data_IF_338546877001
#
_entry.id   IF_338546877001
#
_cell.length_a   1.000
_cell.length_b   1.000
_cell.length_c   1.000
_cell.angle_alpha   90.00
_cell.angle_beta   90.00
_cell.angle_gamma   90.00
#
_symmetry.space_group_name_H-M   'P 1'
#
loop_
_entity.id
_entity.type
_entity.pdbx_description
1 polymer ?
#
# COMPACT_ATOMS: atom_id res chain seq x y z
N UNK A 1 13.02 7.89 -4.15
CA UNK A 1 11.65 7.67 -4.21
C UNK A 1 10.83 7.41 -2.92
N UNK A 2 9.41 7.86 -3.47
CA UNK A 2 8.51 7.47 -2.54
C UNK A 2 7.17 6.75 -2.95
N UNK A 3 6.67 6.05 -2.09
CA UNK A 3 5.24 5.25 -2.33
C UNK A 3 4.07 5.82 -1.64
N UNK A 4 3.10 6.64 -2.06
CA UNK A 4 2.01 6.87 -1.41
C UNK A 4 0.89 5.71 -1.46
N UNK A 5 0.70 4.97 -0.52
CA UNK A 5 -0.57 4.47 -0.29
C UNK A 5 -1.63 4.92 0.36
N UNK A 6 -2.57 5.17 -0.28
CA UNK A 6 -3.86 5.77 -0.39
C UNK A 6 -5.36 4.15 0.26
N UNK A 7 -5.72 3.96 1.31
CA UNK A 7 -6.78 2.95 1.77
C UNK A 7 -7.94 3.98 1.91
N UNK A 8 -8.96 3.33 1.40
CA UNK A 8 -10.58 3.85 0.67
C UNK A 8 -11.44 2.39 0.77
N UNK A 9 -12.39 3.41 1.90
CA UNK A 9 -13.34 2.10 2.23
C UNK A 9 -14.68 3.10 2.44
N UNK A 10 -15.97 2.87 2.07
CA UNK A 10 -17.14 3.26 2.32
C UNK A 10 -18.00 2.55 4.33
N UNK A 11 -17.04 1.76 4.25
CA UNK A 11 -17.71 1.03 5.67
C UNK A 11 -17.10 1.53 6.88
N UNK A 12 -17.69 2.04 7.45
CA UNK A 12 -17.25 3.11 8.78
C UNK A 12 -16.92 1.76 9.31
N UNK A 13 -15.63 2.49 10.25
CA UNK A 13 -14.83 1.58 11.19
C UNK A 13 -13.98 0.78 10.40
N UNK A 14 -14.18 0.52 9.04
CA UNK A 14 -13.41 -0.86 8.29
C UNK A 14 -11.66 -0.43 8.19
N UNK A 15 -11.38 0.74 7.70
CA UNK A 15 -9.55 1.17 8.11
C UNK A 15 -9.50 1.23 9.03
N UNK A 16 -9.90 1.89 10.37
CA UNK A 16 -9.43 1.99 11.59
C UNK A 16 -9.17 0.52 11.93
N UNK A 17 -10.67 -0.32 11.98
CA UNK A 17 -9.95 -1.62 12.35
C UNK A 17 -8.93 -2.62 11.89
N UNK A 18 -8.71 -1.95 9.83
CA UNK A 18 -7.77 -2.81 9.92
C UNK A 18 -6.40 -2.51 10.25
N UNK A 19 -5.92 -0.83 10.28
CA UNK A 19 -4.71 -0.31 10.60
C UNK A 19 -4.62 -0.65 12.02
N UNK A 20 -5.59 -0.86 13.17
CA UNK A 20 -5.09 -1.34 14.61
C UNK A 20 -4.94 -2.83 14.26
N UNK A 21 -5.53 -3.68 13.68
CA UNK A 21 -4.80 -4.81 13.64
C UNK A 21 -3.40 -4.82 12.60
N UNK A 22 -3.04 -4.36 11.98
CA UNK A 22 -1.88 -4.12 11.14
C UNK A 22 -1.14 -3.82 11.98
N UNK A 23 -0.95 -2.89 12.60
CA UNK A 23 -0.37 -1.93 13.71
C UNK A 23 -0.07 -2.89 14.94
N UNK A 24 -1.03 -3.40 15.28
CA UNK A 24 -1.19 -4.42 16.91
C UNK A 24 -1.27 -3.41 18.33
N UNK A 25 -2.18 -2.61 17.91
CA UNK A 25 -2.50 -1.23 18.79
C UNK A 25 -3.49 -0.65 18.24
N UNK A 26 -4.13 0.31 19.31
CA UNK A 26 -4.65 0.87 19.42
C UNK A 26 -5.11 1.99 18.59
N UNK A 27 -5.56 2.55 18.15
CA UNK A 27 -5.55 3.95 17.16
C UNK A 27 -6.40 5.07 17.65
N UNK A 28 -5.50 6.26 17.29
CA UNK A 28 -6.94 7.58 18.15
C UNK A 28 -7.69 7.83 16.35
N UNK A 29 -7.91 7.11 15.51
CA UNK A 29 -8.57 7.54 14.31
C UNK A 29 -9.65 7.21 14.70
N UNK A 30 -10.70 8.32 13.75
CA UNK A 30 -12.39 8.44 14.29
C UNK A 30 -12.48 7.01 12.80
N UNK A 31 -13.77 6.87 13.58
CA UNK A 31 -14.20 5.41 12.92
C UNK A 31 -15.19 6.12 11.66
N UNK A 32 -15.78 7.38 11.58
CA UNK A 32 -16.19 7.87 10.17
C UNK A 32 -14.92 7.89 9.20
N UNK A 33 -13.79 7.55 9.34
CA UNK A 33 -12.34 7.69 8.64
C UNK A 33 -13.05 7.04 7.41
N UNK A 34 -13.13 7.78 5.84
CA UNK A 34 -13.74 6.87 4.60
C UNK A 34 -11.94 6.50 3.81
N UNK A 35 -10.85 7.39 4.36
CA UNK A 35 -9.70 7.16 3.87
C UNK A 35 -8.67 7.61 4.59
N UNK A 36 -7.26 6.70 4.05
CA UNK A 36 -6.01 6.75 4.92
C UNK A 36 -5.13 7.02 4.01
N UNK A 37 -4.09 7.66 4.14
CA UNK A 37 -2.67 7.98 2.82
C UNK A 37 -2.11 8.57 4.21
N UNK A 38 -0.80 7.24 3.35
CA UNK A 38 0.73 7.19 4.43
C UNK A 38 1.49 7.48 2.88
N UNK A 39 2.75 8.14 3.39
CA UNK A 39 3.63 8.27 2.24
C UNK A 39 5.23 7.51 3.09
N UNK A 40 5.52 6.21 2.38
CA UNK A 40 6.58 5.33 2.74
C UNK A 40 7.77 6.04 1.99
N UNK A 41 9.04 6.06 2.73
CA UNK A 41 10.11 6.55 1.90
C UNK A 41 10.63 5.36 1.10
N UNK A 42 10.38 3.49 2.12
CA UNK A 42 10.97 2.67 1.14
C UNK A 42 10.40 2.08 0.62
N UNK A 43 9.65 1.45 -0.91
CA UNK A 43 9.14 0.34 -1.09
C UNK A 43 8.66 -0.51 -0.50
N UNK A 44 9.66 -1.14 -0.21
CA UNK A 44 9.61 -2.86 1.21
C UNK A 44 8.17 -2.28 2.16
N UNK A 45 8.46 -0.98 2.75
CA UNK A 45 7.17 -0.77 3.74
C UNK A 45 6.11 -0.75 2.87
N UNK A 46 6.22 -0.14 2.11
CA UNK A 46 4.87 0.34 1.11
C UNK A 46 3.81 -1.72 0.50
N UNK A 47 5.06 -2.51 0.19
CA UNK A 47 4.51 -3.54 -0.16
C UNK A 47 3.69 -4.38 0.91
N UNK A 48 4.72 -4.59 2.05
CA UNK A 48 3.78 -4.87 3.76
C UNK A 48 2.63 -4.62 3.37
N UNK A 49 2.40 -3.49 3.63
CA UNK A 49 0.46 -3.26 3.62
C UNK A 49 -0.60 -3.18 2.61
N UNK A 50 0.05 -3.08 1.25
CA UNK A 50 -0.56 -3.29 -0.31
C UNK A 50 -1.01 -5.10 0.21
N UNK A 51 0.21 -5.45 0.14
CA UNK A 51 -0.07 -7.37 0.42
C UNK A 51 -0.96 -7.40 1.30
N UNK A 52 -0.62 -6.98 2.50
CA UNK A 52 -1.69 -7.23 3.56
C UNK A 52 -3.57 -7.00 3.47
N UNK A 53 -3.40 -5.84 2.90
CA UNK A 53 -4.45 -5.54 2.76
C UNK A 53 -5.63 -5.99 2.05
N UNK A 54 -4.54 -6.43 0.33
CA UNK A 54 -4.79 -7.08 -0.96
C UNK A 54 -5.91 -8.65 -0.01
N UNK A 55 -4.68 -9.06 0.71
CA UNK A 55 -4.94 -10.65 1.66
C UNK A 55 -5.65 -10.74 2.01
N UNK A 56 -6.60 -10.11 2.69
CA UNK A 56 -7.88 -9.62 3.69
C UNK A 56 -9.05 -8.85 2.99
N UNK A 57 -9.02 -8.50 1.91
CA UNK A 57 -9.64 -7.48 1.04
C UNK A 57 -11.12 -8.03 1.00
N UNK A 58 -11.62 -9.32 0.83
CA UNK A 58 -12.38 -10.30 0.97
C UNK A 58 -13.41 -10.01 2.39
N UNK A 59 -12.31 -9.35 3.30
CA UNK A 59 -13.26 -9.72 4.79
C UNK A 59 -13.34 -8.14 5.09
N UNK A 60 -12.58 -7.18 4.82
CA UNK A 60 -12.42 -5.68 5.23
C UNK A 60 -13.08 -4.88 3.75
N UNK A 61 -13.25 -5.37 2.33
CA UNK A 61 -14.02 -4.33 1.67
C UNK A 61 -12.84 -3.10 1.58
N UNK A 62 -11.70 -2.81 1.37
CA UNK A 62 -10.39 -1.35 1.30
C UNK A 62 -10.04 -1.93 0.22
N UNK A 63 -10.46 -0.52 -0.59
CA UNK A 63 -9.77 -0.24 -2.38
C UNK A 63 -8.51 0.44 -1.37
N UNK A 64 -7.19 -0.05 -2.23
CA UNK A 64 -6.04 0.21 -2.36
C UNK A 64 -5.81 1.16 -3.36
N UNK A 65 -5.09 2.14 -3.53
CA UNK A 65 -4.49 2.47 -4.51
C UNK A 65 -2.86 3.10 -4.42
N UNK A 66 -2.15 3.05 -5.17
CA UNK A 66 -0.50 3.74 -5.22
C UNK A 66 -0.23 4.49 -6.46
N UNK A 67 0.73 5.06 -5.49
CA UNK A 67 1.32 6.43 -6.46
C UNK A 67 3.13 6.37 -6.08
N UNK A 68 3.65 6.44 -6.82
CA UNK A 68 5.25 6.46 -7.31
C UNK A 68 5.72 8.03 -7.53
N UNK A 69 6.34 8.30 -6.38
CA UNK A 69 6.79 10.11 -6.88
C UNK A 69 5.30 10.95 -6.80
N UNK A 70 5.32 11.47 -8.00
CA UNK A 70 4.74 12.16 -8.63
C UNK A 70 3.21 12.14 -9.61
N UNK A 71 3.68 10.76 -10.04
CA UNK A 71 3.15 10.01 -11.38
C UNK A 71 1.65 9.95 -10.55
N UNK A 72 1.23 9.36 -11.80
CA UNK A 72 -0.18 8.71 -11.79
C UNK A 72 -0.32 7.73 -10.60
N UNK A 73 -1.82 7.72 -9.96
CA UNK A 73 -2.64 7.46 -8.91
C UNK A 73 -3.29 5.59 -9.59
N UNK A 74 -2.57 4.41 -9.35
CA UNK A 74 -2.60 3.55 -9.79
C UNK A 74 -3.96 2.77 -8.85
N UNK A 75 -4.85 1.72 -8.98
CA UNK A 75 -5.80 1.15 -8.43
C UNK A 75 -4.86 -0.40 -7.96
N UNK A 76 -4.74 -0.80 -7.02
CA UNK A 76 -4.50 -2.04 -6.67
C UNK A 76 -5.41 -3.06 -6.47
N UNK A 77 -5.24 -3.79 -7.52
CA UNK A 77 -6.81 -5.19 -7.46
C UNK A 77 -6.06 -6.72 -7.07
N UNK A 78 -6.85 -7.55 -7.38
CA UNK A 78 -6.61 -8.93 -7.26
C UNK A 78 -5.97 -9.58 -8.37
N UNK A 79 -6.08 -8.65 -9.78
CA UNK A 79 -5.36 -8.89 -10.49
C UNK A 79 -3.50 -8.51 -10.52
N UNK A 80 -3.85 -7.55 -10.56
CA UNK A 80 -2.68 -6.83 -10.77
C UNK A 80 -1.52 -6.19 -9.77
N UNK A 81 -1.68 -6.95 -8.64
CA UNK A 81 -1.38 -6.59 -6.83
C UNK A 81 0.17 -6.94 -7.56
N UNK A 82 0.63 -8.76 -7.79
CA UNK A 82 1.88 -8.98 -8.26
C UNK A 82 2.47 -8.45 -9.18
N UNK A 83 2.38 -7.84 -10.24
CA UNK A 83 3.02 -6.43 -11.14
C UNK A 83 3.30 -5.43 -10.12
N UNK A 84 2.41 -4.47 -9.35
CA UNK A 84 2.64 -3.09 -8.53
C UNK A 84 3.74 -4.05 -7.81
N UNK A 85 3.73 -4.85 -7.08
CA UNK A 85 4.94 -5.67 -6.12
C UNK A 85 6.19 -5.66 -7.07
N UNK A 86 6.49 -6.17 -8.05
CA UNK A 86 7.07 -6.34 -9.13
C UNK A 86 7.97 -5.38 -9.21
N UNK A 87 6.99 -4.42 -9.92
CA UNK A 87 7.47 -3.30 -9.94
C UNK A 87 8.14 -2.50 -8.86
N UNK A 88 7.33 -2.50 -7.26
CA UNK A 88 8.04 -1.36 -6.58
C UNK A 88 9.53 -2.05 -6.14
N UNK A 89 9.44 -3.32 -6.33
CA UNK A 89 10.93 -4.15 -5.99
C UNK A 89 11.57 -3.74 -6.84
N UNK A 90 11.94 -3.82 -8.45
CA UNK A 90 12.10 -3.29 -9.42
C UNK A 90 12.81 -2.17 -8.94
N UNK A 91 12.07 -1.13 -8.57
CA UNK A 91 12.59 0.09 -8.58
C UNK A 91 13.46 -0.04 -6.93
N UNK A 92 13.33 -0.14 -5.50
CA UNK A 92 13.79 -0.53 -4.94
C UNK A 92 15.43 -1.19 -5.26
N UNK A 93 15.50 -2.29 -5.97
CA UNK A 93 17.06 -2.81 -6.42
C UNK A 93 17.42 -2.35 -7.24
N UNK A 94 16.63 -1.32 -8.29
CA UNK A 94 17.54 -0.21 -9.25
C UNK A 94 18.35 0.85 -8.34
N UNK A 95 17.54 1.22 -7.34
CA UNK A 95 18.30 2.75 -6.45
C UNK A 95 18.91 2.23 -5.56
N UNK A 96 19.24 0.72 -5.35
CA UNK A 96 20.55 0.05 -4.50
C UNK A 96 21.45 -0.23 -5.17
N UNK A 97 21.09 0.20 -6.59
CA UNK A 97 22.58 -0.08 -7.40
C UNK A 97 23.22 -1.69 -7.42
N UNK A 98 22.01 -2.31 -7.37
CA UNK A 98 22.42 -4.12 -7.15
C UNK A 98 21.96 -5.12 -9.09
N UNK A 99 21.34 -3.72 -9.56
CA UNK A 99 21.27 -3.99 -10.88
C UNK A 99 21.96 -3.30 -12.12
N UNK A 100 23.50 -3.16 -11.85
CA UNK A 100 24.21 -2.84 -13.52
C UNK A 100 23.43 -4.07 -14.31
N UNK A 101 22.76 -3.25 -15.40
CA UNK A 101 22.76 -3.90 -17.01
C UNK A 101 24.38 -4.17 -17.23
N UNK A 102 24.19 -5.42 -17.32
CA UNK A 102 26.00 -5.96 -18.24
C UNK A 102 25.13 -5.97 -19.46
N UNK A 103 25.93 -4.99 -19.86
CA UNK A 103 26.04 -4.67 -21.70
C UNK A 103 26.78 -5.37 -22.56
#
# INVERSE_FOLDING_TARGET
MYVTVNLSSRKTGAIKCFLEKFYQKELDIDDGVEQWVYVYKKPLDAIEMISTVIDNNDKHKISVFVQVDKYDIHPVTYENYNDIIKALLYLYYKEEGVYEEST
#
